data_IF_006867936296
#
_entry.id   IF_006867936296
#
_cell.length_a   1.000
_cell.length_b   1.000
_cell.length_c   1.000
_cell.angle_alpha   90.00
_cell.angle_beta   90.00
_cell.angle_gamma   90.00
#
_symmetry.space_group_name_H-M   'P 1'
#
loop_
_entity.id
_entity.type
_entity.pdbx_description
1 polymer ?
#
# COMPACT_ATOMS: atom_id res chain seq x y z
N UNK A 1 90.04 30.21 -2.73
CA UNK A 1 89.10 30.73 -3.53
C UNK A 1 87.84 30.04 -3.73
N UNK A 2 88.26 28.37 -3.79
CA UNK A 2 87.60 27.13 -4.08
C UNK A 2 86.90 26.66 -2.57
N UNK A 3 87.49 26.42 -2.10
CA UNK A 3 87.17 25.94 -0.79
C UNK A 3 85.83 27.03 0.26
N UNK A 4 86.10 28.61 -0.20
CA UNK A 4 84.52 29.31 0.29
C UNK A 4 83.45 29.57 -0.62
N UNK A 5 83.46 28.53 -1.80
CA UNK A 5 82.57 28.45 -2.45
C UNK A 5 81.62 27.24 -2.62
N UNK A 6 83.03 26.05 -2.22
CA UNK A 6 81.92 24.75 -1.84
C UNK A 6 81.79 24.83 -0.43
N UNK A 7 82.15 25.37 0.68
CA UNK A 7 81.43 25.97 1.96
C UNK A 7 80.42 26.62 2.02
N UNK A 8 79.96 27.89 0.86
CA UNK A 8 78.73 28.53 0.82
C UNK A 8 77.87 27.41 0.08
N UNK A 9 77.73 26.55 -1.11
CA UNK A 9 76.74 25.78 -1.61
C UNK A 9 76.29 24.44 -0.69
N UNK A 10 77.20 24.29 0.29
CA UNK A 10 77.06 22.86 1.19
C UNK A 10 75.94 23.60 2.49
N UNK A 11 76.64 24.75 2.17
CA UNK A 11 74.85 25.53 3.51
C UNK A 11 74.23 26.09 3.10
N UNK A 12 74.22 26.48 1.78
CA UNK A 12 72.93 26.68 1.07
C UNK A 12 72.34 25.66 0.52
N UNK A 13 72.47 24.53 0.09
CA UNK A 13 72.04 23.29 0.35
C UNK A 13 71.30 23.15 1.34
N UNK A 14 71.94 22.70 2.35
CA UNK A 14 71.58 22.36 3.43
C UNK A 14 70.38 23.25 4.06
N UNK A 15 70.18 24.53 4.54
CA UNK A 15 69.69 25.71 4.17
C UNK A 15 68.22 25.21 3.06
N UNK A 16 68.27 25.13 2.46
CA UNK A 16 67.39 25.07 1.08
C UNK A 16 66.64 23.37 1.16
N UNK A 17 67.45 22.40 2.04
CA UNK A 17 66.60 21.24 2.03
C UNK A 17 66.01 21.26 3.17
N UNK A 18 66.53 22.30 4.18
CA UNK A 18 66.16 22.29 5.58
C UNK A 18 64.63 23.11 5.49
N UNK A 19 64.84 24.11 4.84
CA UNK A 19 63.22 25.22 4.43
C UNK A 19 62.18 24.33 3.53
N UNK A 20 62.78 23.29 2.57
CA UNK A 20 61.67 22.58 2.08
C UNK A 20 61.19 21.23 2.81
N UNK A 21 62.06 20.77 3.71
CA UNK A 21 61.37 19.68 4.38
C UNK A 21 60.61 20.78 5.44
N UNK A 22 60.35 21.85 6.34
CA UNK A 22 59.64 22.23 6.95
C UNK A 22 58.36 23.10 6.06
N UNK A 23 58.63 23.45 5.42
CA UNK A 23 57.66 24.46 4.02
C UNK A 23 56.90 23.48 3.64
N UNK A 24 57.31 21.89 3.24
CA UNK A 24 56.36 20.89 2.47
C UNK A 24 55.01 20.61 3.71
N UNK A 25 55.19 20.08 4.85
CA UNK A 25 54.16 19.49 5.69
C UNK A 25 53.45 20.59 5.91
N UNK A 26 54.20 22.08 6.94
CA UNK A 26 53.12 22.96 6.59
C UNK A 26 51.96 23.68 5.45
N UNK A 27 52.41 23.65 4.37
CA UNK A 27 52.00 23.49 2.97
C UNK A 27 50.71 22.55 3.13
N UNK A 28 51.07 21.37 3.47
CA UNK A 28 50.17 19.98 2.96
C UNK A 28 48.88 20.04 4.68
N UNK A 29 49.60 20.57 5.78
CA UNK A 29 49.05 20.98 6.43
C UNK A 29 47.81 21.66 6.41
N UNK A 30 48.31 22.77 6.24
CA UNK A 30 47.17 24.00 5.50
C UNK A 30 46.60 23.95 4.45
N UNK A 31 46.43 22.87 3.43
CA UNK A 31 46.02 22.46 2.26
C UNK A 31 45.13 21.60 2.88
N UNK A 32 45.41 20.71 3.74
CA UNK A 32 44.45 19.93 4.90
C UNK A 32 43.63 20.61 5.64
N UNK A 33 43.74 21.23 6.58
CA UNK A 33 42.82 22.17 7.63
C UNK A 33 41.82 22.98 6.25
N UNK A 34 42.35 23.76 5.80
CA UNK A 34 41.55 24.60 4.69
C UNK A 34 40.29 23.74 3.39
N UNK A 35 41.01 22.06 2.99
CA UNK A 35 39.89 21.60 2.52
C UNK A 35 39.08 20.99 3.62
N UNK A 36 39.45 20.57 4.43
CA UNK A 36 38.55 20.14 6.08
C UNK A 36 37.68 21.40 6.37
N UNK A 37 38.21 22.64 6.54
CA UNK A 37 37.59 24.04 7.12
C UNK A 37 36.32 24.17 5.78
N UNK A 38 36.15 24.07 4.34
CA UNK A 38 35.87 24.48 3.36
C UNK A 38 34.98 22.83 3.42
N UNK A 39 34.81 21.77 3.08
CA UNK A 39 33.88 20.87 3.61
C UNK A 39 32.98 20.95 5.03
N UNK A 40 33.33 21.55 5.99
CA UNK A 40 32.20 22.03 6.82
C UNK A 40 31.40 22.90 6.58
N UNK A 41 31.91 23.48 6.07
CA UNK A 41 30.92 24.83 5.54
C UNK A 41 29.94 24.52 4.48
N UNK A 42 30.35 23.59 3.79
CA UNK A 42 29.65 22.79 2.62
C UNK A 42 28.67 22.44 3.17
N UNK A 43 28.76 21.14 4.08
CA UNK A 43 27.83 20.31 4.84
C UNK A 43 26.46 21.14 5.28
N UNK A 44 27.24 22.27 5.98
CA UNK A 44 26.62 22.81 6.75
C UNK A 44 25.69 23.41 6.05
N UNK A 45 25.89 24.45 5.08
CA UNK A 45 24.50 24.93 3.97
C UNK A 45 23.96 23.69 3.45
N UNK A 46 24.28 22.80 2.86
CA UNK A 46 23.70 21.19 2.76
C UNK A 46 22.25 21.06 3.55
N UNK A 47 22.64 20.66 4.50
CA UNK A 47 21.96 20.78 5.96
C UNK A 47 21.41 21.47 6.01
N UNK A 48 21.27 23.19 5.80
CA UNK A 48 20.36 24.20 5.89
C UNK A 48 19.32 24.19 4.89
N UNK A 49 19.83 23.64 3.50
CA UNK A 49 18.59 23.38 2.41
C UNK A 49 17.91 21.83 2.71
N UNK A 50 18.67 20.83 3.69
CA UNK A 50 17.75 19.99 3.76
C UNK A 50 16.32 20.18 4.58
N UNK A 51 16.63 20.74 5.38
CA UNK A 51 15.97 21.11 6.96
C UNK A 51 14.77 22.20 6.17
N UNK A 52 14.99 23.11 5.29
CA UNK A 52 14.00 24.11 4.63
C UNK A 52 12.92 23.45 3.61
N UNK A 53 13.62 22.36 2.88
CA UNK A 53 13.03 21.01 2.10
C UNK A 53 11.71 19.94 3.09
N UNK A 54 12.32 19.71 4.10
CA UNK A 54 11.49 18.79 5.21
C UNK A 54 10.13 19.68 5.84
N UNK A 55 10.50 21.23 5.99
CA UNK A 55 9.79 22.03 6.62
C UNK A 55 8.45 22.67 5.42
N UNK A 56 9.16 22.32 4.32
CA UNK A 56 8.29 22.47 3.11
C UNK A 56 6.86 21.69 2.61
N UNK A 57 7.49 20.18 3.09
CA UNK A 57 7.23 19.06 3.28
C UNK A 57 6.48 18.94 4.06
N UNK A 58 6.18 19.58 5.07
CA UNK A 58 4.81 19.06 6.32
C UNK A 58 4.50 20.59 6.56
N UNK A 59 4.55 22.16 6.08
CA UNK A 59 3.86 22.85 6.11
C UNK A 59 3.59 23.83 4.64
N UNK A 60 4.44 23.41 3.48
CA UNK A 60 4.01 23.75 2.37
C UNK A 60 2.52 23.53 1.79
N UNK A 61 2.35 24.57 0.65
CA UNK A 61 0.95 24.41 -0.31
C UNK A 61 0.79 22.73 -1.09
N UNK A 62 -0.05 22.36 -1.26
CA UNK A 62 0.66 20.83 -1.86
C UNK A 62 1.60 20.90 -3.09
N UNK A 63 1.40 21.60 -4.19
CA UNK A 63 1.79 21.76 -4.81
C UNK A 63 3.41 22.43 -4.26
N UNK A 64 3.96 22.80 -2.95
CA UNK A 64 5.19 23.23 -2.75
C UNK A 64 5.93 21.72 -2.07
N UNK A 65 4.40 21.17 -1.63
CA UNK A 65 4.81 19.66 -1.03
C UNK A 65 5.39 18.53 -1.88
N UNK A 66 5.09 18.93 -2.88
CA UNK A 66 5.35 18.15 -4.09
C UNK A 66 6.71 18.26 -4.24
N UNK A 67 6.89 19.14 -5.04
CA UNK A 67 7.84 19.96 -5.48
C UNK A 67 9.39 19.57 -4.09
N UNK A 68 9.00 19.75 -3.06
CA UNK A 68 9.82 19.17 -2.29
C UNK A 68 10.43 17.95 -2.03
N UNK A 69 9.38 17.04 -2.18
CA UNK A 69 8.92 16.14 -2.23
C UNK A 69 10.24 15.47 -3.25
N UNK A 70 9.99 15.90 -4.49
CA UNK A 70 11.31 15.61 -5.42
C UNK A 70 12.69 15.93 -5.39
N UNK A 71 12.62 17.13 -4.65
CA UNK A 71 13.86 17.61 -4.23
C UNK A 71 14.41 17.25 -3.28
N UNK A 72 14.18 16.31 -2.34
CA UNK A 72 14.52 14.98 -1.47
C UNK A 72 15.69 14.69 -2.18
N UNK A 73 15.42 13.77 -3.49
CA UNK A 73 15.51 13.07 -4.54
C UNK A 73 16.90 13.71 -4.74
N UNK A 74 17.71 14.67 -4.61
CA UNK A 74 18.89 15.12 -4.77
C UNK A 74 19.91 14.85 -3.56
N UNK A 75 19.23 14.58 -2.59
CA UNK A 75 20.45 14.19 -1.18
C UNK A 75 20.27 12.38 -0.99
N UNK A 76 19.67 11.81 -2.93
CA UNK A 76 19.67 10.06 -2.75
C UNK A 76 20.48 9.89 -3.94
N UNK A 77 21.27 10.98 -4.34
CA UNK A 77 22.10 10.83 -5.53
C UNK A 77 23.51 11.25 -5.11
N UNK A 78 24.79 10.45 -5.87
CA UNK A 78 25.99 10.77 -6.06
C UNK A 78 26.37 12.07 -7.25
N UNK A 79 25.45 12.14 -8.20
CA UNK A 79 25.48 12.78 -9.04
C UNK A 79 25.48 14.45 -9.18
N UNK A 80 24.93 14.26 -8.10
CA UNK A 80 24.13 16.13 -7.83
C UNK A 80 25.14 16.84 -7.37
N UNK A 81 24.76 18.09 -7.19
CA UNK A 81 25.91 18.73 -6.58
C UNK A 81 25.39 18.55 -4.93
N UNK A 82 24.97 17.81 -4.63
CA UNK A 82 24.81 17.12 -3.20
C UNK A 82 25.35 15.99 -2.99
N UNK A 83 26.08 15.45 -3.93
CA UNK A 83 26.39 14.10 -4.28
C UNK A 83 27.83 13.68 -3.91
N UNK A 84 28.93 14.59 -3.96
CA UNK A 84 30.31 14.75 -4.37
C UNK A 84 30.66 14.31 -2.78
N UNK A 85 31.44 13.16 -2.23
CA UNK A 85 32.00 12.36 -1.62
C UNK A 85 30.92 12.60 -0.54
N UNK A 86 29.81 10.89 -0.03
CA UNK A 86 29.69 10.71 0.88
C UNK A 86 28.19 10.88 1.23
N UNK A 87 26.93 11.64 0.52
CA UNK A 87 25.44 11.84 0.14
C UNK A 87 25.23 12.10 2.23
N UNK A 88 25.48 13.01 2.59
CA UNK A 88 25.63 13.08 4.16
C UNK A 88 24.58 12.90 4.84
N UNK A 89 23.40 13.21 4.28
CA UNK A 89 21.95 13.44 4.47
C UNK A 89 21.20 11.81 4.19
N UNK A 90 22.29 10.96 2.83
CA UNK A 90 21.08 9.98 2.59
C UNK A 90 20.20 9.20 4.02
N UNK A 91 20.82 8.74 4.87
CA UNK A 91 20.20 8.10 5.78
C UNK A 91 19.11 9.01 6.47
N UNK A 92 19.06 10.46 6.70
CA UNK A 92 18.18 11.35 7.71
C UNK A 92 17.01 11.35 6.28
N UNK A 93 17.50 11.42 5.14
CA UNK A 93 16.66 11.54 4.23
C UNK A 93 15.55 10.27 4.30
N UNK A 94 15.88 8.93 4.25
CA UNK A 94 15.39 8.17 4.83
C UNK A 94 14.42 7.88 5.87
N UNK A 95 15.27 8.11 6.65
CA UNK A 95 14.52 8.45 8.18
C UNK A 95 13.21 9.21 8.06
N UNK A 96 13.80 10.20 7.68
CA UNK A 96 12.59 11.07 7.46
C UNK A 96 11.20 10.80 6.92
N UNK A 97 11.46 10.44 5.23
CA UNK A 97 10.46 10.03 4.23
C UNK A 97 9.74 8.74 4.85
N UNK A 98 10.77 7.91 5.88
CA UNK A 98 9.94 6.66 6.73
C UNK A 98 8.92 7.36 7.57
N UNK A 99 9.13 8.49 8.24
CA UNK A 99 8.53 9.02 9.42
C UNK A 99 7.14 9.80 8.29
N UNK A 100 7.26 10.42 7.66
CA UNK A 100 6.25 10.69 7.09
C UNK A 100 5.32 9.65 6.08
N UNK A 101 5.86 8.79 5.61
CA UNK A 101 5.15 7.52 4.95
C UNK A 101 3.94 6.71 5.95
N UNK A 102 4.83 6.76 7.76
CA UNK A 102 3.57 6.37 8.73
C UNK A 102 2.62 7.21 8.87
N UNK A 103 2.66 8.36 8.52
CA UNK A 103 1.01 8.95 8.98
C UNK A 103 0.53 9.74 7.55
N UNK A 104 0.88 9.47 6.51
CA UNK A 104 0.10 10.02 5.22
C UNK A 104 -0.25 8.57 5.48
N UNK A 105 -1.90 9.38 4.46
CA UNK A 105 -2.99 8.74 3.72
C UNK A 105 -2.47 8.78 2.28
N UNK A 106 -3.31 7.30 1.27
CA UNK A 106 -2.97 7.06 0.25
C UNK A 106 -3.02 8.36 -0.63
N UNK A 107 -2.05 9.02 -1.51
CA UNK A 107 -2.01 10.36 -1.95
C UNK A 107 -0.87 10.36 -2.98
N UNK A 108 -1.14 11.45 -3.96
CA UNK A 108 0.10 11.43 -5.12
C UNK A 108 1.48 12.11 -4.41
N UNK A 109 1.34 13.09 -3.38
CA UNK A 109 2.38 13.38 -2.21
C UNK A 109 3.35 11.56 -1.67
N UNK A 110 2.86 10.99 -0.72
CA UNK A 110 2.49 9.94 -0.52
C UNK A 110 3.47 8.59 -1.43
N UNK A 111 3.02 8.51 -2.54
CA UNK A 111 3.61 7.73 -3.65
C UNK A 111 4.70 8.25 -3.49
N UNK A 112 4.88 9.47 -4.33
CA UNK A 112 5.94 10.50 -4.28
C UNK A 112 7.43 10.03 -3.98
N UNK A 113 6.93 9.99 -1.86
CA UNK A 113 8.08 9.81 -1.36
C UNK A 113 8.32 8.36 -1.01
N UNK A 114 7.55 7.70 -1.50
CA UNK A 114 7.50 6.12 -1.51
C UNK A 114 8.30 5.88 -2.54
N UNK A 115 8.25 6.07 -3.45
CA UNK A 115 9.02 6.49 -4.99
C UNK A 115 10.40 6.67 -5.13
N UNK A 116 10.55 7.35 -3.62
CA UNK A 116 11.96 7.92 -3.51
C UNK A 116 12.94 7.02 -2.93
N UNK A 117 12.68 5.71 -2.08
CA UNK A 117 13.25 4.69 -1.70
C UNK A 117 13.99 4.11 -2.70
N UNK A 118 14.06 3.70 -3.72
CA UNK A 118 14.72 3.36 -4.95
C UNK A 118 15.50 4.10 -5.50
N UNK A 119 16.16 5.21 -4.80
CA UNK A 119 17.07 5.96 -5.00
C UNK A 119 18.43 6.10 -3.98
N UNK A 120 17.85 5.05 -2.82
CA UNK A 120 18.90 5.06 -1.36
C UNK A 120 19.61 3.90 -1.61
N UNK A 121 20.86 4.28 -1.33
CA UNK A 121 22.03 3.60 -1.19
C UNK A 121 21.78 2.66 -0.42
N UNK A 122 21.91 1.03 -0.93
CA UNK A 122 21.49 -0.19 -0.68
C UNK A 122 22.15 -0.28 1.14
N UNK A 123 23.19 0.30 1.30
CA UNK A 123 23.67 0.24 2.52
C UNK A 123 22.84 1.01 3.86
N UNK A 124 21.66 1.51 3.43
CA UNK A 124 20.69 2.02 4.23
C UNK A 124 19.94 1.56 4.10
N UNK A 125 19.92 0.81 3.13
CA UNK A 125 18.16 -0.11 3.02
C UNK A 125 17.90 -1.17 3.55
N UNK A 126 19.04 -1.88 3.58
CA UNK A 126 19.48 -3.22 4.62
C UNK A 126 18.83 -2.77 6.15
N UNK A 127 18.22 -3.23 6.55
CA UNK A 127 17.54 -3.34 7.90
C UNK A 127 16.98 -1.85 8.23
N UNK A 128 16.28 -1.74 7.67
CA UNK A 128 16.14 -0.10 7.43
C UNK A 128 14.18 -0.65 7.97
N UNK A 129 14.02 0.50 8.94
CA UNK A 129 13.16 0.75 9.90
C UNK A 129 11.74 1.25 8.81
N UNK A 130 11.02 0.44 8.10
CA UNK A 130 9.72 0.70 7.79
C UNK A 130 8.58 0.12 8.46
N UNK A 131 8.90 0.44 9.30
CA UNK A 131 7.09 -0.44 10.13
C UNK A 131 6.06 0.41 10.06
N UNK A 132 4.74 -0.31 9.61
CA UNK A 132 3.72 0.88 8.92
C UNK A 132 3.85 1.86 8.51
N UNK A 133 4.63 1.81 7.59
CA UNK A 133 4.77 2.81 6.54
C UNK A 133 3.60 2.58 5.21
N UNK A 134 2.95 3.76 4.71
CA UNK A 134 2.38 3.72 3.71
C UNK A 134 2.66 3.30 2.44
N UNK A 135 3.25 2.36 1.92
CA UNK A 135 4.01 2.47 0.05
C UNK A 135 3.23 2.02 -0.59
N UNK A 136 1.52 2.31 -0.67
CA UNK A 136 0.65 2.35 -1.17
C UNK A 136 1.12 2.32 -2.74
N UNK A 137 1.04 1.45 -3.55
CA UNK A 137 0.84 1.89 -5.09
C UNK A 137 2.57 2.23 -5.44
N UNK A 138 3.37 2.28 -4.63
CA UNK A 138 4.90 2.72 -4.91
C UNK A 138 5.37 1.76 -5.61
N UNK A 139 6.84 2.16 -6.66
CA UNK A 139 7.55 1.79 -7.69
C UNK A 139 8.83 1.84 -7.04
N UNK A 140 8.67 0.58 -6.04
CA UNK A 140 10.46 0.10 -5.42
C UNK A 140 11.34 -0.44 -6.32
N UNK A 141 11.57 -0.58 -7.68
CA UNK A 141 12.40 -1.33 -8.11
C UNK A 141 13.00 -0.56 -9.49
N UNK A 142 14.00 -1.04 -10.13
CA UNK A 142 14.70 -0.43 -11.08
C UNK A 142 15.60 -1.35 -11.73
N UNK A 143 15.54 -0.85 -13.16
CA UNK A 143 16.37 -2.43 -14.55
C UNK A 143 18.05 -1.69 -14.50
N UNK A 144 18.00 -0.76 -13.66
CA UNK A 144 19.34 -0.04 -13.78
C UNK A 144 20.49 -0.21 -12.23
N UNK A 145 19.51 -0.70 -11.57
CA UNK A 145 19.98 -0.67 -10.08
C UNK A 145 19.75 -1.74 -9.14
N UNK A 146 20.03 -2.75 -8.72
CA UNK A 146 19.36 -3.66 -7.27
C UNK A 146 19.37 -3.23 -6.81
N UNK A 147 18.47 -3.42 -6.02
CA UNK A 147 17.73 -3.07 -4.85
C UNK A 147 17.70 -3.91 -3.44
N UNK A 148 18.48 -3.17 -2.53
CA UNK A 148 18.38 -4.28 -1.81
C UNK A 148 18.21 -3.80 -0.13
N UNK A 149 17.05 -4.70 0.35
CA UNK A 149 16.18 -4.23 1.04
C UNK A 149 16.73 -5.58 2.50
N UNK A 150 17.39 -6.54 2.35
CA UNK A 150 17.64 -7.50 3.37
C UNK A 150 17.30 -6.91 4.55
N UNK A 151 16.78 -7.27 5.63
CA UNK A 151 16.69 -7.49 6.48
C UNK A 151 15.80 -6.43 7.20
N UNK A 152 15.40 -5.83 6.14
CA UNK A 152 14.55 -4.32 6.53
C UNK A 152 12.72 -4.83 7.09
N UNK A 153 12.44 -3.55 7.73
CA UNK A 153 11.49 -4.31 8.51
C UNK A 153 10.06 -3.62 8.24
N UNK A 154 9.46 -4.34 7.67
CA UNK A 154 8.10 -4.14 7.23
C UNK A 154 6.45 -4.25 8.10
N UNK A 155 6.81 -4.65 9.45
CA UNK A 155 5.63 -4.73 10.56
C UNK A 155 4.24 -4.09 10.43
N UNK A 156 3.58 -4.49 9.81
CA UNK A 156 2.20 -3.76 9.93
C UNK A 156 1.88 -2.53 8.12
N UNK A 157 3.39 -2.82 7.58
CA UNK A 157 3.44 -1.75 6.49
C UNK A 157 2.23 -1.63 5.41
N UNK A 158 2.26 -0.88 4.75
CA UNK A 158 0.82 -0.63 4.07
C UNK A 158 1.83 -0.97 2.87
N UNK A 159 1.80 -2.06 1.95
CA UNK A 159 2.25 -2.17 0.72
C UNK A 159 1.25 -2.60 -0.54
N UNK A 160 -0.17 -2.33 -0.47
CA UNK A 160 -1.04 -2.53 -1.27
C UNK A 160 -0.95 -1.96 -2.63
N UNK A 161 -0.55 -2.83 -4.07
CA UNK A 161 -0.31 -2.64 -5.27
C UNK A 161 1.21 -2.14 -5.71
N UNK A 162 1.92 -2.27 -4.56
CA UNK A 162 3.35 -1.75 -4.70
C UNK A 162 4.08 -2.78 -6.05
N UNK A 163 4.84 -2.31 -6.62
CA UNK A 163 6.10 -3.07 -7.24
C UNK A 163 7.55 -3.00 -6.78
N UNK A 164 7.75 -4.27 -6.02
CA UNK A 164 8.99 -4.79 -5.56
C UNK A 164 9.55 -5.66 -6.59
N UNK A 165 9.66 -5.15 -8.06
CA UNK A 165 10.00 -6.36 -9.34
C UNK A 165 11.59 -6.67 -8.97
N UNK A 166 12.30 -7.79 -9.05
CA UNK A 166 13.35 -7.67 -8.80
C UNK A 166 14.63 -7.21 -7.64
N UNK A 167 13.96 -7.15 -6.68
CA UNK A 167 14.64 -6.59 -5.37
C UNK A 167 15.06 -7.63 -4.25
N UNK A 168 16.10 -7.73 -3.73
CA UNK A 168 16.62 -8.21 -2.72
C UNK A 168 15.41 -8.07 -1.33
N UNK A 169 14.77 -8.94 -0.74
CA UNK A 169 14.14 -9.23 0.52
C UNK A 169 14.16 -9.98 1.23
N UNK A 170 15.59 -10.73 1.19
CA UNK A 170 16.17 -11.59 1.87
C UNK A 170 15.97 -11.24 3.82
N UNK A 171 15.23 -12.18 4.36
CA UNK A 171 15.28 -12.08 5.78
C UNK A 171 14.26 -10.89 6.49
N UNK A 172 13.62 -10.15 5.09
CA UNK A 172 13.03 -8.71 5.25
C UNK A 172 11.24 -9.67 6.26
N UNK A 173 11.04 -8.43 6.93
CA UNK A 173 9.73 -8.67 8.09
C UNK A 173 8.44 -8.39 7.39
N UNK A 174 7.66 -8.87 6.95
CA UNK A 174 6.26 -8.52 6.72
C UNK A 174 5.60 -8.95 7.03
N UNK A 175 5.53 -9.20 8.88
CA UNK A 175 4.85 -9.96 9.46
C UNK A 175 3.22 -8.35 9.96
N UNK A 176 1.93 -9.34 9.59
CA UNK A 176 0.99 -8.41 9.34
C UNK A 176 0.78 -6.96 8.67
N UNK A 177 1.79 -7.18 7.14
CA UNK A 177 1.59 -6.30 6.60
C UNK A 177 0.46 -6.79 4.80
N UNK A 178 0.41 -5.44 4.58
CA UNK A 178 -0.65 -5.78 3.64
C UNK A 178 -0.30 -5.96 2.01
N UNK A 179 -0.07 -6.51 1.62
CA UNK A 179 0.55 -6.75 0.01
C UNK A 179 -0.32 -7.04 -0.89
N UNK A 180 -1.80 -6.60 -0.87
CA UNK A 180 -2.89 -6.92 -1.55
C UNK A 180 -2.48 -5.94 -3.18
N UNK A 181 -2.43 -6.75 -4.08
CA UNK A 181 -2.49 -6.46 -5.60
C UNK A 181 -0.73 -6.01 -5.64
N UNK A 182 0.08 -6.25 -4.70
CA UNK A 182 1.59 -5.84 -4.91
C UNK A 182 2.47 -6.65 -5.89
N UNK A 183 3.32 -6.50 -6.50
CA UNK A 183 4.30 -7.25 -7.42
C UNK A 183 5.94 -7.82 -6.90
N UNK A 184 5.51 -9.03 -6.34
CA UNK A 184 7.35 -9.49 -5.99
C UNK A 184 7.84 -10.29 -7.12
N UNK A 185 7.51 -10.51 -8.15
CA UNK A 185 7.96 -10.85 -9.43
C UNK A 185 9.66 -10.70 -9.10
N UNK A 186 10.25 -12.10 -9.16
CA UNK A 186 11.73 -12.04 -9.50
C UNK A 186 12.62 -11.61 -8.50
N UNK A 187 11.89 -11.85 -7.33
CA UNK A 187 12.15 -11.12 -5.93
C UNK A 187 12.82 -12.36 -5.26
N UNK A 188 14.39 -11.78 -4.02
CA UNK A 188 15.01 -13.05 -3.16
C UNK A 188 13.73 -12.86 -1.95
N UNK A 189 13.33 -13.46 -1.65
CA UNK A 189 12.55 -13.67 -0.20
C UNK A 189 12.83 -14.35 0.17
N UNK A 190 14.06 -15.04 0.40
CA UNK A 190 15.07 -16.12 1.33
C UNK A 190 14.41 -16.03 2.33
N UNK A 191 13.89 -16.50 3.57
CA UNK A 191 13.96 -16.18 5.11
C UNK A 191 13.22 -15.03 5.53
N UNK A 192 12.38 -14.54 4.49
CA UNK A 192 11.17 -13.55 4.42
C UNK A 192 10.04 -14.09 5.60
N UNK A 193 9.83 -13.07 6.22
CA UNK A 193 8.64 -13.49 7.19
C UNK A 193 7.02 -12.85 6.99
N UNK A 194 6.40 -13.36 6.16
CA UNK A 194 5.44 -13.11 5.81
C UNK A 194 3.90 -13.62 6.89
N UNK A 195 4.52 -13.70 8.48
CA UNK A 195 3.04 -14.41 8.89
C UNK A 195 2.05 -13.43 9.21
N UNK A 196 0.92 -13.86 9.74
CA UNK A 196 -0.05 -12.64 9.99
C UNK A 196 -0.59 -11.90 8.79
N UNK A 197 0.37 -11.79 7.28
CA UNK A 197 -0.28 -11.11 6.48
C UNK A 197 -1.37 -11.15 5.45
N UNK A 198 -1.92 -10.00 4.76
CA UNK A 198 -3.05 -10.14 3.95
C UNK A 198 -2.23 -9.72 1.85
N UNK A 199 -2.54 -10.81 1.78
CA UNK A 199 -1.85 -11.18 0.58
C UNK A 199 -2.94 -11.43 -0.57
N UNK A 200 -3.63 -10.50 -0.81
CA UNK A 200 -4.44 -10.97 -2.24
C UNK A 200 -4.41 -10.13 -3.31
N UNK A 201 -4.29 -10.78 -4.38
CA UNK A 201 -4.09 -11.07 -5.97
C UNK A 201 -2.46 -10.62 -5.98
N UNK A 202 -2.04 -10.89 -5.09
CA UNK A 202 -0.01 -10.50 -4.95
C UNK A 202 0.64 -11.48 -6.30
N UNK A 203 1.66 -10.88 -6.64
CA UNK A 203 1.98 -11.46 -7.44
C UNK A 203 3.93 -12.08 -7.04
N UNK A 204 3.93 -13.50 -6.96
CA UNK A 204 5.19 -13.65 -6.40
C UNK A 204 5.96 -14.22 -7.75
N UNK A 205 5.59 -14.67 -8.78
CA UNK A 205 6.01 -15.39 -9.77
C UNK A 205 7.57 -15.52 -9.80
N UNK A 206 8.22 -16.23 -9.92
CA UNK A 206 9.80 -16.52 -10.10
C UNK A 206 10.41 -15.71 -8.96
N UNK A 207 9.69 -15.84 -7.88
CA UNK A 207 10.33 -15.56 -6.31
C UNK A 207 11.36 -16.60 -5.91
N UNK A 208 12.36 -16.59 -4.88
CA UNK A 208 12.70 -17.47 -4.58
C UNK A 208 12.37 -17.12 -2.81
N UNK A 209 11.62 -18.69 -2.65
CA UNK A 209 10.97 -18.67 -1.41
C UNK A 209 11.83 -19.46 -0.17
N UNK A 210 13.48 -19.67 -0.48
CA UNK A 210 13.67 -20.54 0.42
C UNK A 210 13.63 -20.37 1.59
N UNK A 211 12.98 -20.97 2.91
CA UNK A 211 13.14 -20.34 4.62
C UNK A 211 11.66 -19.40 4.67
N UNK A 212 11.31 -18.99 3.80
CA UNK A 212 9.95 -18.21 3.82
C UNK A 212 8.61 -18.35 5.01
N UNK A 213 8.50 -17.68 5.49
CA UNK A 213 7.44 -18.34 6.34
C UNK A 213 6.09 -17.33 6.57
N UNK A 214 4.91 -18.32 5.57
CA UNK A 214 3.81 -17.26 5.54
C UNK A 214 2.66 -17.67 6.57
N UNK A 215 2.80 -18.29 7.49
CA UNK A 215 2.32 -19.38 8.53
C UNK A 215 1.04 -17.66 8.70
N UNK A 216 -0.29 -18.24 9.37
CA UNK A 216 -1.36 -17.76 9.48
C UNK A 216 -1.85 -16.49 8.39
N UNK A 217 -1.05 -16.59 7.44
CA UNK A 217 -1.69 -15.45 6.27
C UNK A 217 -2.63 -15.69 5.60
N UNK A 218 -3.00 -14.56 5.11
CA UNK A 218 -4.68 -14.73 4.28
C UNK A 218 -4.19 -14.56 2.60
N UNK A 219 -4.45 -15.79 2.29
CA UNK A 219 -3.59 -15.70 0.96
C UNK A 219 -4.80 -16.46 -0.54
N UNK A 220 -5.10 -14.59 -0.88
CA UNK A 220 -6.27 -14.90 -2.29
C UNK A 220 -5.90 -14.97 -3.23
N UNK A 221 -5.95 -15.35 -4.18
CA UNK A 221 -5.81 -15.26 -6.06
C UNK A 221 -4.18 -15.04 -5.56
N UNK A 222 -3.32 -15.20 -5.19
CA UNK A 222 -1.60 -15.45 -5.07
C UNK A 222 -1.01 -15.87 -6.01
N UNK A 223 0.24 -15.28 -6.98
CA UNK A 223 0.14 -16.08 -7.95
C UNK A 223 1.51 -16.40 -7.73
N UNK A 224 2.16 -17.93 -7.34
CA UNK A 224 3.33 -18.44 -7.16
C UNK A 224 3.84 -18.79 -8.22
N UNK A 225 3.28 -19.40 -9.44
CA UNK A 225 3.72 -19.71 -10.54
C UNK A 225 5.20 -19.22 -10.61
N UNK A 226 5.99 -20.66 -11.68
CA UNK A 226 7.69 -20.58 -11.76
C UNK A 226 7.90 -19.90 -10.22
N UNK A 227 7.39 -19.98 -8.96
CA UNK A 227 8.57 -19.51 -7.44
C UNK A 227 9.13 -20.70 -7.56
N UNK A 228 9.96 -20.69 -6.58
CA UNK A 228 11.43 -21.61 -6.40
C UNK A 228 11.48 -21.64 -4.50
N UNK A 229 11.97 -23.27 -4.38
CA UNK A 229 12.02 -23.09 -3.20
C UNK A 229 10.73 -23.29 -1.98
N UNK A 230 9.40 -23.85 -2.74
CA UNK A 230 7.84 -24.02 -2.50
C UNK A 230 7.92 -24.87 -1.45
N UNK A 231 7.26 -25.20 -0.23
CA UNK A 231 7.07 -26.20 0.47
C UNK A 231 6.04 -25.94 1.39
N UNK A 232 5.39 -27.21 1.84
CA UNK A 232 4.22 -27.22 3.18
C UNK A 232 3.94 -26.44 3.83
N UNK A 233 5.31 -26.46 4.65
CA UNK A 233 5.63 -26.36 6.05
C UNK A 233 5.62 -24.49 6.15
N UNK A 234 5.90 -23.95 5.01
CA UNK A 234 5.33 -22.25 4.49
C UNK A 234 4.49 -21.57 4.68
N UNK A 235 3.39 -22.72 4.48
CA UNK A 235 1.79 -22.80 4.36
C UNK A 235 1.02 -22.94 5.87
N UNK A 236 1.64 -23.20 7.47
CA UNK A 236 0.93 -23.63 8.09
C UNK A 236 0.06 -22.43 8.37
N UNK A 237 -1.33 -23.08 8.66
CA UNK A 237 -2.37 -22.10 9.27
C UNK A 237 -2.75 -21.05 8.11
N UNK A 238 -2.52 -21.04 7.15
CA UNK A 238 -2.81 -20.29 6.01
C UNK A 238 -4.51 -20.31 5.72
N UNK A 239 -5.02 -19.41 5.63
CA UNK A 239 -6.29 -19.49 5.01
C UNK A 239 -6.16 -18.91 3.35
N UNK A 240 -7.08 -19.16 2.61
CA UNK A 240 -6.84 -18.88 0.90
C UNK A 240 -7.35 -19.49 -0.10
N UNK A 241 -8.28 -19.17 -0.62
CA UNK A 241 -8.00 -19.71 -2.49
C UNK A 241 -7.84 -18.78 -3.87
N UNK A 242 -7.83 -19.80 -4.65
CA UNK A 242 -7.47 -19.11 -6.20
C UNK A 242 -6.42 -18.59 -6.44
N UNK A 243 -5.50 -19.34 -5.16
CA UNK A 243 -3.78 -19.51 -5.66
C UNK A 243 -3.00 -20.30 -6.92
N UNK A 244 -2.76 -19.66 -7.48
CA UNK A 244 -1.86 -20.32 -8.50
C UNK A 244 -0.52 -20.77 -8.01
N UNK A 245 -0.22 -22.05 -8.26
CA UNK A 245 1.30 -22.62 -7.66
C UNK A 245 2.00 -23.63 -8.93
N UNK A 246 3.33 -23.42 -8.76
CA UNK A 246 3.94 -24.17 -9.70
C UNK A 246 3.53 -25.78 -9.89
N UNK A 247 4.11 -26.24 -11.39
CA UNK A 247 3.61 -27.57 -11.63
C UNK A 247 4.20 -28.64 -10.54
N UNK A 248 3.15 -29.85 -10.65
CA UNK A 248 3.45 -30.19 -9.36
C UNK A 248 3.22 -30.17 -8.12
N UNK A 249 2.74 -28.74 -7.71
CA UNK A 249 2.35 -28.66 -6.25
C UNK A 249 0.90 -28.26 -6.20
N UNK A 250 0.26 -28.16 -7.23
CA UNK A 250 -1.42 -27.35 -7.59
C UNK A 250 -2.46 -28.10 -6.43
N UNK A 251 -2.07 -29.21 -5.82
CA UNK A 251 -2.95 -29.64 -4.66
C UNK A 251 -2.64 -29.63 -3.12
N UNK A 252 -0.95 -29.77 -3.20
CA UNK A 252 -0.21 -29.99 -2.24
C UNK A 252 -0.60 -28.24 -1.17
N UNK A 253 -0.95 -27.27 -1.78
CA UNK A 253 -1.08 -26.02 -0.73
C UNK A 253 -2.75 -25.26 -1.00
N UNK A 254 -3.28 -25.85 -1.61
CA UNK A 254 -4.97 -25.72 -1.67
C UNK A 254 -5.39 -25.63 0.25
N UNK A 255 -4.89 -24.38 0.73
CA UNK A 255 -5.49 -24.42 2.04
C UNK A 255 -6.94 -24.53 2.40
N UNK A 256 -7.69 -25.12 1.95
CA UNK A 256 -9.18 -25.64 2.02
C UNK A 256 -9.03 -25.88 3.40
N UNK A 257 -9.69 -25.09 4.37
CA UNK A 257 -10.93 -25.23 5.33
C UNK A 257 -10.12 -26.07 6.28
N UNK A 258 -9.72 -26.48 7.81
CA UNK A 258 -10.51 -27.08 8.93
C UNK A 258 -11.67 -27.27 8.20
N UNK A 259 -11.86 -28.53 8.78
CA UNK A 259 -12.91 -29.09 8.86
C UNK A 259 -13.96 -28.46 9.62
N UNK A 260 -15.25 -28.26 8.43
CA UNK A 260 -16.87 -28.35 9.14
C UNK A 260 -17.02 -26.83 10.17
N UNK A 261 -16.74 -25.84 9.16
CA UNK A 261 -18.07 -24.52 9.31
C UNK A 261 -18.52 -24.33 7.95
N UNK A 262 -19.96 -24.41 8.08
CA UNK A 262 -20.00 -23.44 6.71
C UNK A 262 -19.76 -22.27 6.87
N UNK A 263 -19.19 -21.90 5.72
CA UNK A 263 -18.86 -20.99 5.45
C UNK A 263 -20.30 -19.56 5.22
N UNK A 264 -20.01 -18.62 6.19
CA UNK A 264 -20.88 -17.67 5.18
C UNK A 264 -20.99 -16.97 4.26
N UNK A 265 -21.72 -17.39 3.10
CA UNK A 265 -21.88 -16.68 1.84
C UNK A 265 -22.35 -15.10 1.70
N UNK A 266 -22.15 -14.06 1.73
CA UNK A 266 -22.56 -13.15 1.41
C UNK A 266 -22.63 -12.37 0.07
N UNK A 267 -23.81 -12.13 -0.07
CA UNK A 267 -24.00 -11.06 -1.93
C UNK A 267 -23.47 -9.73 -1.27
N UNK A 268 -22.38 -9.08 -2.28
CA UNK A 268 -22.72 -7.93 -1.95
C UNK A 268 -22.46 -7.29 -3.09
N UNK A 269 -23.65 -6.52 -3.18
CA UNK A 269 -24.51 -5.53 -4.10
C UNK A 269 -23.07 -5.10 -5.18
N UNK A 270 -23.02 -4.60 -6.26
CA UNK A 270 -21.90 -3.87 -7.19
C UNK A 270 -23.00 -3.16 -8.49
N UNK A 271 -23.86 -2.17 -7.96
CA UNK A 271 -24.46 -1.60 -9.19
C UNK A 271 -23.75 -0.60 -9.64
N UNK A 272 -23.31 -0.81 -11.29
CA UNK A 272 -22.96 0.38 -11.94
C UNK A 272 -21.67 0.93 -11.87
N UNK A 273 -20.96 1.51 -12.01
CA UNK A 273 -19.84 2.34 -12.66
C UNK A 273 -19.15 2.95 -11.17
N UNK A 274 -18.27 2.02 -9.94
CA UNK A 274 -18.27 2.69 -8.58
C UNK A 274 -16.72 3.94 -8.95
N UNK A 275 -17.17 5.09 -8.56
CA UNK A 275 -15.78 6.22 -8.36
C UNK A 275 -14.93 5.35 -7.40
N UNK A 276 -13.61 6.49 -7.63
CA UNK A 276 -12.58 5.84 -6.97
C UNK A 276 -13.07 5.74 -4.93
N UNK A 277 -13.46 6.24 -4.79
CA UNK A 277 -14.38 6.86 -3.39
C UNK A 277 -15.25 5.24 -2.68
N UNK A 278 -15.90 5.06 -3.78
CA UNK A 278 -17.43 4.10 -4.02
C UNK A 278 -16.08 2.78 -3.56
N UNK A 279 -15.66 2.40 -4.70
CA UNK A 279 -14.95 1.58 -4.61
C UNK A 279 -13.72 0.99 -3.12
N UNK A 280 -13.15 2.20 -3.14
CA UNK A 280 -12.64 1.75 -1.76
C UNK A 280 -13.45 1.63 -0.65
N UNK A 281 -14.48 1.70 -0.63
CA UNK A 281 -15.64 2.02 0.22
C UNK A 281 -15.64 -0.09 0.45
N UNK A 282 -16.53 -0.19 -0.73
CA UNK A 282 -16.58 -1.66 -1.24
C UNK A 282 -15.52 -2.42 -0.92
N UNK A 283 -14.25 -2.08 -1.29
CA UNK A 283 -13.27 -3.27 -1.14
C UNK A 283 -13.06 -3.47 0.59
N UNK A 284 -12.77 -2.05 1.09
CA UNK A 284 -12.82 -2.20 2.59
C UNK A 284 -13.85 -3.15 3.23
N UNK A 285 -15.34 -2.65 2.85
CA UNK A 285 -16.22 -3.65 3.36
C UNK A 285 -16.10 -5.36 3.18
N UNK A 286 -15.63 -5.35 1.86
CA UNK A 286 -15.18 -6.98 1.21
C UNK A 286 -14.15 -7.63 1.89
N UNK A 287 -12.96 -6.66 2.18
CA UNK A 287 -12.03 -7.39 2.86
C UNK A 287 -12.19 -7.17 4.33
N UNK A 288 -13.35 -7.15 5.22
CA UNK A 288 -13.62 -7.25 6.29
C UNK A 288 -15.02 -8.34 6.41
N UNK A 289 -15.32 -8.66 5.34
CA UNK A 289 -16.28 -10.04 5.39
C UNK A 289 -15.16 -10.84 4.97
N UNK A 290 -14.35 -11.03 4.38
CA UNK A 290 -13.01 -12.00 4.27
C UNK A 290 -12.43 -12.02 5.57
N UNK A 291 -11.78 -11.33 5.89
CA UNK A 291 -11.34 -11.38 7.14
C UNK A 291 -11.85 -11.93 8.70
N UNK A 292 -13.00 -11.87 8.44
CA UNK A 292 -14.24 -12.98 9.47
C UNK A 292 -14.75 -14.12 8.73
N UNK A 293 -13.91 -14.48 7.90
CA UNK A 293 -14.33 -16.00 7.27
C UNK A 293 -15.47 -15.90 6.74
N UNK A 294 -15.80 -14.84 5.62
CA UNK A 294 -16.88 -14.94 5.09
C UNK A 294 -16.80 -14.90 3.86
N UNK A 295 -17.12 -15.24 2.91
CA UNK A 295 -17.34 -15.48 1.64
C UNK A 295 -18.15 -14.50 0.82
N UNK A 296 -17.83 -14.04 -0.14
CA UNK A 296 -18.39 -12.69 -0.79
C UNK A 296 -18.34 -13.03 -2.50
N UNK A 297 -19.77 -13.22 -2.78
CA UNK A 297 -20.18 -13.32 -3.99
C UNK A 297 -20.93 -12.23 -5.01
N UNK A 298 -19.98 -11.62 -5.77
CA UNK A 298 -21.03 -10.37 -6.22
C UNK A 298 -20.81 -11.00 -7.57
N UNK A 299 -21.96 -10.04 -8.64
CA UNK A 299 -22.37 -10.12 -9.89
C UNK A 299 -21.67 -9.19 -10.92
N UNK A 300 -20.65 -10.13 -11.96
CA UNK A 300 -20.01 -9.12 -12.72
C UNK A 300 -20.95 -8.12 -13.35
N UNK A 301 -20.01 -7.00 -13.62
CA UNK A 301 -20.68 -5.63 -14.19
C UNK A 301 -21.23 -6.29 -15.96
N UNK A 302 -20.89 -7.01 -16.77
CA UNK A 302 -20.98 -7.57 -17.88
C UNK A 302 -22.54 -7.94 -17.50
N UNK A 303 -22.51 -8.77 -16.84
CA UNK A 303 -23.87 -9.54 -16.28
C UNK A 303 -25.51 -8.91 -16.27
N UNK A 304 -25.52 -7.54 -15.76
CA UNK A 304 -26.51 -7.17 -15.38
C UNK A 304 -27.07 -6.56 -16.66
N UNK A 305 -26.76 -7.14 -17.88
CA UNK A 305 -27.08 -6.59 -19.51
C UNK A 305 -27.56 -8.13 -19.79
N UNK A 306 -27.77 -9.36 -19.13
CA UNK A 306 -27.74 -10.07 -19.48
C UNK A 306 -29.60 -10.20 -19.63
N UNK A 307 -29.83 -11.65 -20.62
CA UNK A 307 -31.62 -11.91 -20.44
C UNK A 307 -32.53 -12.45 -19.37
N UNK A 308 -31.29 -12.89 -18.44
CA UNK A 308 -31.46 -14.19 -17.35
C UNK A 308 -30.82 -13.70 -15.99
N UNK A 309 -30.63 -12.48 -15.56
CA UNK A 309 -29.72 -11.43 -15.16
C UNK A 309 -30.78 -11.86 -13.53
N UNK A 310 -32.28 -11.83 -13.66
CA UNK A 310 -32.78 -11.83 -12.21
C UNK A 310 -32.97 -13.00 -11.84
N UNK A 311 -33.08 -14.30 -12.33
CA UNK A 311 -33.18 -15.57 -12.39
C UNK A 311 -31.98 -15.90 -11.73
N UNK A 312 -30.33 -15.45 -12.06
CA UNK A 312 -29.36 -15.59 -12.05
C UNK A 312 -29.32 -15.02 -10.19
N UNK A 313 -29.18 -13.90 -9.91
CA UNK A 313 -29.60 -13.19 -9.14
C UNK A 313 -30.15 -13.99 -8.07
N UNK A 314 -31.24 -14.69 -8.27
CA UNK A 314 -32.21 -15.21 -7.59
C UNK A 314 -31.27 -16.74 -6.99
N UNK A 315 -30.92 -17.12 -7.79
CA UNK A 315 -29.86 -18.44 -7.44
C UNK A 315 -28.63 -17.96 -6.73
N UNK A 316 -28.29 -17.07 -6.96
CA UNK A 316 -26.88 -16.59 -6.49
C UNK A 316 -27.06 -16.15 -5.10
N UNK A 317 -28.01 -15.19 -4.57
CA UNK A 317 -28.28 -14.50 -3.23
C UNK A 317 -29.04 -16.06 -3.11
N UNK A 318 -29.50 -16.87 -3.15
CA UNK A 318 -30.07 -18.10 -2.75
C UNK A 318 -29.09 -18.80 -2.23
N UNK A 319 -27.70 -18.62 -2.58
CA UNK A 319 -26.55 -19.48 -2.11
C UNK A 319 -26.28 -18.49 -0.88
N UNK A 320 -26.09 -17.58 -0.55
CA UNK A 320 -25.96 -16.47 0.46
C UNK A 320 -26.66 -16.69 1.60
N UNK A 321 -25.92 -16.50 3.01
CA UNK A 321 -26.18 -16.12 3.89
C UNK A 321 -27.10 -14.64 4.94
N UNK A 322 -26.11 -14.28 3.78
CA UNK A 322 -26.68 -12.69 3.72
C UNK A 322 -26.46 -11.41 2.40
N UNK A 323 -26.97 -10.10 2.54
CA UNK A 323 -27.04 -9.47 1.42
C UNK A 323 -26.56 -7.84 2.02
N UNK A 324 -25.37 -7.69 1.30
CA UNK A 324 -24.96 -6.31 1.48
C UNK A 324 -25.10 -5.56 0.50
N UNK A 325 -26.57 -4.49 0.52
CA UNK A 325 -26.41 -3.33 -0.54
C UNK A 325 -25.84 -1.94 -0.40
N UNK A 326 -25.20 -1.52 -1.22
CA UNK A 326 -24.16 -0.01 -1.24
C UNK A 326 -25.04 0.73 -1.58
N UNK A 327 -26.03 1.92 -1.30
CA UNK A 327 -26.68 2.78 -1.33
C UNK A 327 -25.88 4.45 -1.65
N UNK A 328 -25.15 3.97 -2.61
CA UNK A 328 -24.03 5.44 -3.06
C UNK A 328 -25.06 6.40 -3.65
N UNK A 329 -24.01 7.67 -4.33
CA UNK A 329 -24.61 8.60 -5.07
C UNK A 329 -24.66 8.68 -6.38
N UNK A 330 -25.27 7.25 -6.81
CA UNK A 330 -25.11 6.77 -8.32
C UNK A 330 -26.30 7.22 -9.72
N UNK A 331 -27.58 8.14 -8.93
CA UNK A 331 -28.16 8.83 -10.22
C UNK A 331 -28.58 10.26 -9.63
N UNK A 332 -27.85 11.32 -10.04
CA UNK A 332 -28.74 12.83 -10.04
C UNK A 332 -29.58 12.79 -10.85
N UNK A 333 -30.71 12.96 -9.62
CA UNK A 333 -32.17 13.91 -10.51
C UNK A 333 -31.81 15.18 -10.21
N UNK A 334 -31.74 16.39 -11.53
CA UNK A 334 -31.24 17.79 -11.37
C UNK A 334 -32.84 18.31 -11.03
N UNK A 335 -33.79 18.05 -11.73
CA UNK A 335 -35.41 18.12 -11.66
C UNK A 335 -36.14 17.20 -12.14
N UNK A 336 -37.05 17.13 -11.14
CA UNK A 336 -38.18 15.93 -11.82
C UNK A 336 -39.36 15.46 -10.58
N UNK A 337 -40.80 15.01 -11.35
CA UNK A 337 -41.70 14.73 -10.78
C UNK A 337 -42.34 13.48 -10.23
N UNK A 338 -42.05 12.97 -9.11
CA UNK A 338 -42.06 11.37 -8.76
C UNK A 338 -43.84 11.17 -8.51
N UNK A 339 -44.18 10.77 -8.85
CA UNK A 339 -45.42 10.14 -8.98
C UNK A 339 -45.86 8.46 -8.55
N UNK A 340 -46.57 8.55 -7.52
CA UNK A 340 -46.67 6.93 -7.15
C UNK A 340 -47.78 6.25 -7.31
N UNK A 341 -48.42 7.17 -8.31
CA UNK A 341 -49.74 6.04 -9.52
C UNK A 341 -50.71 6.36 -8.54
N UNK A 342 -50.88 7.16 -7.78
CA UNK A 342 -51.78 8.34 -6.98
C UNK A 342 -51.71 9.89 -7.93
N UNK A 343 -52.79 10.61 -7.39
CA UNK A 343 -53.01 11.81 -7.39
C UNK A 343 -51.45 12.58 -6.89
N UNK A 344 -51.19 11.83 -5.72
CA UNK A 344 -49.87 12.25 -5.17
C UNK A 344 -48.80 12.57 -5.95
N UNK A 345 -47.73 13.67 -5.69
CA UNK A 345 -46.73 14.16 -6.64
C UNK A 345 -45.70 14.62 -5.95
N UNK A 346 -44.54 14.13 -5.47
CA UNK A 346 -43.39 14.64 -5.16
C UNK A 346 -42.20 15.56 -6.14
N UNK A 347 -42.40 16.85 -6.41
CA UNK A 347 -41.13 17.49 -6.79
C UNK A 347 -39.39 17.31 -6.28
N UNK A 348 -38.28 16.81 -7.23
CA UNK A 348 -37.74 16.27 -6.40
C UNK A 348 -36.69 17.43 -7.50
N UNK A 349 -36.28 18.27 -6.64
CA UNK A 349 -34.88 18.99 -6.79
C UNK A 349 -33.14 18.61 -6.46
N UNK A 350 -32.38 18.47 -7.34
CA UNK A 350 -31.34 18.42 -7.13
C UNK A 350 -31.05 16.95 -6.37
N UNK A 351 -31.55 15.98 -6.35
CA UNK A 351 -31.40 15.01 -5.35
C UNK A 351 -30.34 13.54 -6.08
N UNK A 352 -29.52 13.17 -4.95
CA UNK A 352 -29.46 11.73 -5.21
C UNK A 352 -30.46 10.53 -4.94
N UNK A 353 -30.19 9.63 -5.73
CA UNK A 353 -31.03 8.41 -5.74
C UNK A 353 -30.28 7.46 -5.51
N UNK A 354 -30.69 5.98 -5.37
CA UNK A 354 -30.12 4.94 -5.92
C UNK A 354 -30.33 4.24 -6.92
N UNK A 355 -29.84 3.33 -7.68
CA UNK A 355 -30.54 2.84 -8.97
C UNK A 355 -31.27 1.62 -8.22
N UNK A 356 -31.74 1.58 -9.27
CA UNK A 356 -32.96 0.26 -9.08
C UNK A 356 -32.72 -0.79 -8.60
N UNK A 357 -31.25 -1.54 -9.43
CA UNK A 357 -30.54 -2.52 -9.16
C UNK A 357 -30.24 -3.24 -7.52
N UNK A 358 -30.37 -1.98 -6.52
CA UNK A 358 -30.03 -1.93 -5.63
C UNK A 358 -31.32 -2.15 -4.53
N UNK A 359 -32.65 -1.72 -5.25
CA UNK A 359 -33.83 -2.10 -4.87
C UNK A 359 -33.72 -3.67 -5.29
N UNK A 360 -33.48 -4.46 -6.48
CA UNK A 360 -33.98 -5.74 -6.83
C UNK A 360 -33.01 -6.60 -5.98
N UNK A 361 -31.68 -6.27 -5.79
CA UNK A 361 -31.08 -6.96 -4.74
C UNK A 361 -31.25 -7.48 -3.58
N UNK A 362 -31.54 -6.19 -3.03
CA UNK A 362 -32.31 -6.16 -1.22
C UNK A 362 -33.71 -6.94 -1.45
N UNK A 363 -34.65 -6.60 -2.54
CA UNK A 363 -35.72 -7.23 -2.20
C UNK A 363 -35.62 -8.82 -2.56
N UNK A 364 -34.64 -9.26 -3.65
CA UNK A 364 -34.60 -11.02 -3.73
C UNK A 364 -34.03 -10.85 -2.37
N UNK A 365 -32.80 -10.85 -1.51
CA UNK A 365 -32.61 -11.05 -0.38
C UNK A 365 -33.62 -11.68 0.39
N UNK A 366 -34.37 -10.13 0.91
CA UNK A 366 -35.52 -10.02 1.59
C UNK A 366 -36.78 -11.00 1.52
N UNK A 367 -37.40 -11.13 0.14
CA UNK A 367 -37.91 -12.45 0.23
C UNK A 367 -37.57 -13.66 0.11
N UNK A 368 -36.42 -13.93 0.34
CA UNK A 368 -35.67 -15.62 0.45
C UNK A 368 -35.42 -15.40 2.03
N UNK A 369 -36.15 -14.39 2.64
CA UNK A 369 -35.80 -14.59 4.22
C UNK A 369 -34.46 -14.05 4.67
N UNK A 370 -33.32 -13.82 3.81
CA UNK A 370 -31.58 -12.92 4.15
C UNK A 370 -31.65 -11.47 5.20
N UNK A 371 -30.78 -11.83 6.05
CA UNK A 371 -30.48 -10.66 6.66
C UNK A 371 -29.99 -9.76 5.64
N UNK A 372 -30.53 -8.18 5.27
CA UNK A 372 -29.74 -7.46 4.29
C UNK A 372 -29.73 -6.09 5.13
N UNK A 373 -27.95 -5.80 4.77
CA UNK A 373 -27.29 -4.91 5.49
C UNK A 373 -27.20 -3.87 3.94
N UNK A 374 -27.85 -2.40 4.43
CA UNK A 374 -27.94 -1.21 3.69
C UNK A 374 -26.82 0.11 4.39
N UNK A 375 -25.58 -0.61 3.50
CA UNK A 375 -24.71 0.93 3.69
C UNK A 375 -25.39 2.13 2.62
N UNK A 376 -25.12 3.35 3.23
CA UNK A 376 -25.44 4.46 1.91
C UNK A 376 -24.92 5.61 2.50
N UNK A 377 -24.56 6.63 1.82
CA UNK A 377 -24.68 7.73 1.72
C UNK A 377 -25.41 8.45 2.75
N UNK A 378 -25.52 9.33 3.77
CA UNK A 378 -26.22 10.27 3.85
C UNK A 378 -27.63 10.92 3.27
N UNK A 379 -27.41 11.32 1.85
CA UNK A 379 -28.52 11.92 1.21
C UNK A 379 -29.10 10.73 0.30
N UNK A 380 -28.98 9.94 0.28
CA UNK A 380 -30.07 8.64 0.08
C UNK A 380 -30.85 8.36 0.85
N UNK A 381 -32.30 8.18 0.19
CA UNK A 381 -33.24 7.98 1.18
C UNK A 381 -34.28 7.69 0.13
N UNK A 382 -33.82 7.35 -0.75
CA UNK A 382 -35.11 6.51 -1.54
C UNK A 382 -35.35 5.35 -1.23
N UNK A 383 -36.85 4.34 -1.76
CA UNK A 383 -36.64 3.21 -1.53
C UNK A 383 -36.36 2.26 -0.73
N UNK A 384 -36.13 1.46 -0.65
CA UNK A 384 -35.20 0.56 0.72
C UNK A 384 -34.30 1.96 1.56
N UNK A 385 -33.74 2.43 1.34
CA UNK A 385 -33.16 3.51 1.97
C UNK A 385 -34.10 4.77 2.60
N UNK A 386 -34.84 4.59 2.15
CA UNK A 386 -36.24 5.35 3.02
C UNK A 386 -36.40 5.25 4.57
N UNK A 387 -36.00 5.92 5.52
CA UNK A 387 -36.32 5.56 7.11
C UNK A 387 -37.12 4.86 7.40
N UNK A 388 -38.47 5.14 6.83
CA UNK A 388 -39.38 5.04 7.28
C UNK A 388 -40.45 4.11 7.04
N UNK A 389 -39.12 2.82 5.87
CA UNK A 389 -39.36 1.71 5.63
C UNK A 389 -38.76 0.74 6.36
N UNK A 390 -39.72 0.41 7.54
CA UNK A 390 -39.18 -0.76 8.69
C UNK A 390 -39.77 -1.96 8.19
N UNK A 391 -38.54 -2.81 8.01
CA UNK A 391 -38.17 -4.41 8.15
C UNK A 391 -37.26 -4.96 9.03
N UNK A 392 -37.91 -6.30 9.48
CA UNK A 392 -36.94 -6.77 11.05
C UNK A 392 -35.88 -7.48 10.00
N UNK A 393 -35.65 -7.80 8.50
CA UNK A 393 -34.64 -8.06 7.94
C UNK A 393 -33.50 -7.30 7.86
N UNK A 394 -33.61 -5.64 7.80
CA UNK A 394 -33.00 -4.45 7.24
C UNK A 394 -32.15 -3.85 8.62
N UNK A 395 -31.12 -3.64 8.17
CA UNK A 395 -30.24 -3.06 8.77
C UNK A 395 -29.36 -1.76 8.34
N UNK A 396 -29.35 -0.96 8.95
CA UNK A 396 -28.80 -0.09 8.16
C UNK A 396 -27.45 0.84 8.77
N UNK A 397 -26.92 1.25 7.82
CA UNK A 397 -25.25 1.86 8.12
C UNK A 397 -24.63 2.93 7.45
N UNK A 398 -25.41 4.61 7.91
CA UNK A 398 -24.84 5.21 7.13
C UNK A 398 -23.26 5.35 6.68
N UNK A 399 -22.55 5.97 5.48
CA UNK A 399 -21.25 6.04 5.73
C UNK A 399 -20.65 7.47 6.01
N UNK A 400 -19.75 7.23 7.51
CA UNK A 400 -19.34 8.34 7.85
C UNK A 400 -17.97 8.60 7.22
N UNK A 401 -17.20 9.22 7.60
CA UNK A 401 -15.60 10.18 6.32
C UNK A 401 -14.63 9.29 7.53
N UNK A 402 -14.47 8.69 8.29
CA UNK A 402 -13.61 7.75 9.18
C UNK A 402 -14.20 6.25 8.93
N UNK A 403 -15.13 6.04 8.61
CA UNK A 403 -15.34 4.49 8.45
C UNK A 403 -15.82 3.60 9.54
N UNK A 404 -15.68 4.42 11.25
CA UNK A 404 -15.66 3.43 12.26
C UNK A 404 -16.58 3.03 12.49
N UNK A 405 -17.89 3.67 12.44
CA UNK A 405 -19.40 3.43 12.46
C UNK A 405 -19.76 2.22 11.91
N UNK A 406 -19.11 2.36 10.50
CA UNK A 406 -20.10 1.08 9.23
C UNK A 406 -18.77 0.05 9.41
N UNK A 407 -17.74 0.06 9.71
CA UNK A 407 -16.80 -1.29 10.02
C UNK A 407 -17.39 -1.95 11.19
N UNK A 408 -17.90 -1.22 12.08
CA UNK A 408 -18.49 -1.60 13.68
C UNK A 408 -19.89 -2.51 12.97
N UNK A 409 -20.70 -1.89 12.46
CA UNK A 409 -21.86 -2.35 11.81
C UNK A 409 -22.13 -3.80 11.19
N UNK A 410 -20.89 -3.58 10.18
CA UNK A 410 -20.74 -4.58 9.47
C UNK A 410 -20.49 -6.17 10.51
N UNK A 411 -19.12 -5.82 11.41
CA UNK A 411 -18.96 -6.85 12.28
C UNK A 411 -20.16 -7.07 13.23
N UNK A 412 -20.96 -6.31 13.77
CA UNK A 412 -22.30 -6.87 14.41
C UNK A 412 -22.94 -7.37 13.70
N UNK A 413 -23.14 -7.27 12.45
CA UNK A 413 -24.20 -7.76 11.42
C UNK A 413 -23.76 -9.32 11.07
N UNK A 414 -22.64 -9.36 10.81
CA UNK A 414 -21.78 -10.60 10.68
C UNK A 414 -21.87 -12.12 11.57
N UNK A 415 -22.24 -11.30 12.97
CA UNK A 415 -22.65 -12.19 13.75
C UNK A 415 -24.01 -12.79 13.64
N UNK A 416 -25.09 -11.64 13.34
CA UNK A 416 -26.39 -12.11 13.07
C UNK A 416 -27.00 -13.10 12.08
N UNK A 417 -26.18 -12.94 10.64
CA UNK A 417 -26.24 -13.73 9.76
C UNK A 417 -25.82 -15.43 10.40
N UNK A 418 -26.49 -16.28 9.92
CA UNK A 418 -26.57 -18.16 10.25
C UNK A 418 -25.66 -18.47 9.03
N UNK A 419 -25.10 -19.51 9.18
CA UNK A 419 -24.47 -20.00 7.91
C UNK A 419 -25.93 -21.31 7.03
N UNK A 420 -25.76 -21.60 6.00
CA UNK A 420 -26.46 -21.51 5.65
C UNK A 420 -26.49 -23.55 4.77
#
# INVERSE_FOLDING_TARGET
MEGFLEFLSDDLLANVISLVSISVPVILFLLYRFKKTVAKEQVAIIGNHFRSIVDQISSGSTDSRVAAAIQLRRFLNSTTEFGVNKMPYAKDCLEVTSAFLKIMPTSNLQKILADNLRYVPNEFLIEADLQRVNLSKAYISDKKKFLDFSRADFFQANLSGASLREVCLENAQFYEANLSGATLRDTNLRGANFQSSAIFNTDFRGADLDGANFSNSKIFNANFKDAINIDKAKFDGCIGQGNTFPAGYESEFDCWNSESAESKKVFVSRPGILDLRQKNISDIVKYKLVSDGVDVVELGRGEYESANVITKLNEMIGGCSGVIVFGFRSILIRDGEYRMGTDDHRVIESAFVSTPWNQIEAGIGIAQGKQTLLIHDAEISDGLFDPMVQDSLIQRAELQPDMKETSKAVSDWIRIISPK
#
